data_IF_178509584119
#
_entry.id   IF_178509584119
#
_cell.length_a   1.000
_cell.length_b   1.000
_cell.length_c   1.000
_cell.angle_alpha   90.00
_cell.angle_beta   90.00
_cell.angle_gamma   90.00
#
_symmetry.space_group_name_H-M   'P 1'
#
loop_
_entity.id
_entity.type
_entity.pdbx_description
1 polymer ?
#
# COMPACT_ATOMS: atom_id res chain seq x y z
N UNK A 1 -2.27 6.43 23.50
CA UNK A 1 -2.27 7.47 23.08
C UNK A 1 -3.15 7.41 21.89
N UNK A 2 -3.78 9.14 21.63
CA UNK A 2 -4.84 9.18 20.22
C UNK A 2 -4.32 8.68 18.79
N UNK A 3 -5.03 7.36 18.42
CA UNK A 3 -4.80 7.19 17.04
C UNK A 3 -4.57 8.51 16.18
N UNK A 4 -3.46 8.68 16.15
CA UNK A 4 -2.79 9.69 15.11
C UNK A 4 -3.29 9.50 13.59
N UNK A 5 -3.69 10.10 12.84
CA UNK A 5 -4.21 9.59 11.67
C UNK A 5 -3.12 9.32 11.33
N UNK A 6 -3.36 8.30 9.76
CA UNK A 6 -2.50 7.15 9.52
C UNK A 6 -2.00 8.08 8.33
N UNK A 7 -3.01 8.94 7.24
CA UNK A 7 -3.27 9.72 6.62
C UNK A 7 -3.07 11.35 7.05
N UNK A 8 -2.04 12.17 6.20
CA UNK A 8 -2.21 13.67 6.06
C UNK A 8 -2.59 13.53 4.88
N UNK A 9 -3.64 14.16 4.48
CA UNK A 9 -4.23 14.45 2.92
C UNK A 9 -4.31 12.93 2.20
N UNK A 10 -3.52 12.62 1.20
CA UNK A 10 -3.57 11.60 0.39
C UNK A 10 -1.87 10.96 0.93
N UNK A 11 -1.14 11.19 1.66
CA UNK A 11 -0.29 10.50 2.19
C UNK A 11 -0.05 10.26 3.48
N UNK A 12 0.87 9.11 3.17
CA UNK A 12 1.78 8.87 4.68
C UNK A 12 3.04 9.00 4.84
N UNK A 13 3.11 9.76 5.67
CA UNK A 13 4.86 10.17 5.93
C UNK A 13 5.45 9.67 7.19
N UNK A 14 6.76 10.20 7.26
CA UNK A 14 7.25 9.91 8.53
C UNK A 14 9.08 8.88 8.19
N UNK A 15 9.79 8.64 9.33
CA UNK A 15 10.88 8.23 8.96
C UNK A 15 11.14 6.75 8.63
N UNK A 16 11.32 6.47 7.63
CA UNK A 16 11.92 4.67 7.38
C UNK A 16 12.61 3.84 8.17
N UNK A 17 11.62 2.97 8.88
CA UNK A 17 11.98 2.24 9.99
C UNK A 17 11.44 2.73 11.26
N UNK A 18 10.95 3.61 11.22
CA UNK A 18 10.35 4.56 12.07
C UNK A 18 8.47 4.04 12.37
N UNK A 19 7.76 4.04 12.74
CA UNK A 19 6.25 3.88 12.94
C UNK A 19 5.76 5.63 12.31
N UNK A 20 4.96 5.89 10.87
CA UNK A 20 3.87 4.67 10.66
C UNK A 20 4.68 3.83 9.31
N UNK A 21 6.78 4.27 9.07
CA UNK A 21 6.31 3.50 7.97
C UNK A 21 8.15 2.46 8.17
N UNK A 22 7.27 1.84 9.57
CA UNK A 22 7.93 0.74 9.66
C UNK A 22 7.76 -0.43 8.69
N UNK A 23 8.37 -1.40 8.51
CA UNK A 23 8.54 -2.63 7.68
C UNK A 23 6.61 -3.57 7.88
N UNK A 24 6.52 -4.11 9.09
CA UNK A 24 5.45 -4.47 9.55
C UNK A 24 4.03 -3.32 9.07
N UNK A 25 4.07 -2.40 9.56
CA UNK A 25 3.18 -1.40 9.80
C UNK A 25 3.15 -1.18 7.75
N UNK A 26 3.84 -1.31 7.03
CA UNK A 26 3.38 -1.36 5.61
C UNK A 26 2.85 -2.02 5.18
N UNK A 27 3.37 -3.51 5.28
CA UNK A 27 3.17 -4.40 5.42
C UNK A 27 1.65 -4.59 5.76
N UNK A 28 0.98 -4.59 6.48
CA UNK A 28 -0.25 -4.15 7.09
C UNK A 28 -0.93 -3.67 6.59
N UNK A 29 -0.35 -2.45 5.88
CA UNK A 29 -1.13 -1.22 4.93
C UNK A 29 -1.27 -2.00 3.41
N UNK A 30 -0.41 -2.44 2.92
CA UNK A 30 -0.35 -2.82 1.90
C UNK A 30 -1.55 -4.11 1.59
N UNK A 31 -1.63 -4.94 2.90
CA UNK A 31 -2.60 -5.92 3.06
C UNK A 31 -3.73 -5.47 3.01
N UNK A 32 -4.16 -4.39 3.97
CA UNK A 32 -5.50 -3.41 4.20
C UNK A 32 -6.08 -2.90 2.69
N UNK A 33 -4.87 -2.55 1.85
CA UNK A 33 -5.12 -1.70 0.67
C UNK A 33 -5.72 -2.77 -0.93
N UNK A 34 -5.03 -4.20 -0.58
CA UNK A 34 -5.48 -5.12 -1.46
C UNK A 34 -7.13 -5.42 -0.81
N UNK A 35 -7.40 -5.66 0.15
CA UNK A 35 -8.67 -5.85 0.77
C UNK A 35 -9.45 -5.26 0.17
N UNK A 36 -9.30 -3.71 0.41
CA UNK A 36 -10.17 -2.90 0.44
C UNK A 36 -10.73 -2.37 -1.01
N UNK A 37 -9.54 -2.80 -1.86
CA UNK A 37 -10.05 -2.53 -3.46
C UNK A 37 -10.90 -4.08 -3.82
N UNK A 38 -10.52 -5.31 -3.21
CA UNK A 38 -11.66 -6.70 -3.66
C UNK A 38 -12.98 -6.15 -2.96
N UNK A 39 -12.68 -6.08 -1.78
CA UNK A 39 -13.92 -5.05 -0.87
C UNK A 39 -15.16 -4.55 -2.04
N UNK A 40 -14.32 -3.48 -2.73
CA UNK A 40 -15.08 -2.27 -3.02
C UNK A 40 -14.73 -2.55 -5.06
N UNK A 41 -14.94 -4.28 -5.11
CA UNK A 41 -14.77 -4.60 -6.48
C UNK A 41 -13.86 -3.80 -7.60
N UNK A 42 -13.16 -3.24 -7.30
CA UNK A 42 -11.95 -2.87 -8.03
C UNK A 42 -10.80 -4.11 -8.24
N UNK A 43 -10.00 -4.03 -9.58
CA UNK A 43 -8.77 -4.89 -9.60
C UNK A 43 -7.95 -4.33 -8.36
N UNK A 44 -7.17 -5.18 -7.95
CA UNK A 44 -6.21 -4.94 -6.46
C UNK A 44 -4.62 -5.07 -7.50
N UNK A 45 -4.69 -4.24 -8.78
CA UNK A 45 -3.34 -3.78 -9.28
C UNK A 45 -2.68 -2.19 -8.84
N UNK A 46 -1.92 -2.62 -8.01
CA UNK A 46 -0.61 -1.15 -7.44
C UNK A 46 0.74 -0.68 -8.41
N UNK A 47 0.65 0.31 -8.84
CA UNK A 47 1.83 0.86 -9.17
C UNK A 47 2.52 1.69 -8.12
N UNK A 48 4.03 1.36 -8.50
CA UNK A 48 4.97 1.99 -7.41
C UNK A 48 5.93 2.55 -7.86
N UNK A 49 6.00 4.27 -8.32
CA UNK A 49 7.33 4.97 -8.82
C UNK A 49 8.28 4.13 -8.70
N UNK A 50 8.91 3.88 -7.60
CA UNK A 50 10.49 3.02 -7.86
C UNK A 50 10.05 2.18 -6.74
N UNK A 51 11.52 1.38 -6.48
CA UNK A 51 11.83 0.09 -5.49
C UNK A 51 12.90 0.16 -4.32
N UNK A 52 12.47 0.79 -2.71
CA UNK A 52 12.82 0.87 -2.03
C UNK A 52 12.42 0.44 -0.76
N UNK A 53 12.91 0.46 0.52
CA UNK A 53 12.41 0.12 1.77
C UNK A 53 10.34 -0.04 2.13
N UNK A 54 10.34 1.40 1.84
CA UNK A 54 9.14 2.10 1.71
C UNK A 54 8.18 1.30 1.36
N UNK A 55 8.15 1.22 -0.13
CA UNK A 55 7.66 0.81 -1.57
C UNK A 55 7.61 -0.82 -2.02
N UNK A 56 8.70 -1.54 -1.36
CA UNK A 56 8.81 -2.93 -1.37
C UNK A 56 8.16 -3.36 -0.29
N UNK A 57 8.00 -2.45 1.14
CA UNK A 57 7.50 -3.13 2.57
C UNK A 57 6.08 -3.18 2.35
N UNK A 58 5.28 -2.19 1.54
CA UNK A 58 4.15 -2.16 1.30
C UNK A 58 3.61 -3.14 0.41
N UNK A 59 4.64 -2.87 -1.15
CA UNK A 59 4.13 -4.14 -1.92
C UNK A 59 4.16 -5.60 -1.47
N UNK A 60 4.96 -5.97 -0.59
CA UNK A 60 4.99 -7.08 -0.10
C UNK A 60 3.37 -7.87 0.88
N UNK A 61 3.27 -6.18 1.44
CA UNK A 61 1.54 -6.68 1.82
C UNK A 61 0.36 -6.74 0.94
N UNK A 62 0.63 -5.40 -0.37
CA UNK A 62 -0.45 -6.23 -1.26
C UNK A 62 -0.09 -7.26 -1.92
N UNK A 63 0.68 -7.97 -2.06
CA UNK A 63 1.01 -9.18 -3.06
C UNK A 63 -0.05 -10.39 -1.84
N UNK A 64 0.73 -10.25 -0.77
CA UNK A 64 0.55 -10.99 0.38
C UNK A 64 -1.30 -11.20 0.02
N UNK A 65 -1.81 -10.29 0.11
CA UNK A 65 -3.58 -9.65 -0.46
C UNK A 65 -4.00 -10.81 -1.76
N UNK A 66 -3.15 -10.88 -2.47
CA UNK A 66 -3.67 -11.59 -3.86
C UNK A 66 -3.09 -10.73 -4.93
N UNK A 67 -2.85 -9.26 -4.58
CA UNK A 67 -2.61 -8.12 -5.26
C UNK A 67 -1.63 -7.83 -6.49
N UNK A 68 -1.71 -7.97 -7.43
CA UNK A 68 -0.13 -7.51 -8.11
C UNK A 68 0.05 -6.19 -8.18
N UNK A 69 1.70 -6.39 -8.15
CA UNK A 69 2.14 -4.99 -8.17
C UNK A 69 3.41 -4.65 -8.98
N UNK A 70 3.47 -3.24 -10.09
CA UNK A 70 4.11 -2.99 -11.28
C UNK A 70 4.90 -2.02 -10.41
N UNK A 71 5.57 -2.15 -11.17
CA UNK A 71 7.09 -0.81 -11.29
C UNK A 71 7.25 -0.06 -12.54
N UNK A 72 6.62 1.02 -11.66
CA UNK A 72 6.47 2.14 -13.03
C UNK A 72 5.35 3.09 -12.96
N UNK A 73 4.95 4.17 -13.32
CA UNK A 73 3.19 4.90 -13.67
C UNK A 73 2.74 4.61 -14.67
N UNK A 74 1.85 2.85 -14.44
CA UNK A 74 1.06 2.87 -15.42
C UNK A 74 -0.37 3.24 -15.14
N UNK A 75 -1.71 2.95 -15.51
CA UNK A 75 -2.82 3.33 -15.23
C UNK A 75 -3.09 2.09 -14.72
N UNK A 76 -3.36 2.12 -13.17
CA UNK A 76 -3.17 1.23 -11.95
C UNK A 76 -4.39 1.72 -11.34
N UNK A 77 -5.05 0.58 -10.47
CA UNK A 77 -6.04 1.16 -9.74
C UNK A 77 -5.55 1.68 -8.64
N UNK A 78 -4.59 1.41 -8.47
CA UNK A 78 -3.88 2.67 -7.23
C UNK A 78 -2.01 3.01 -7.70
N UNK A 79 -2.38 3.84 -7.45
CA UNK A 79 -0.87 4.24 -7.62
C UNK A 79 -0.47 4.98 -6.34
N UNK A 80 1.33 4.55 -5.93
CA UNK A 80 1.99 5.10 -4.98
C UNK A 80 3.44 5.75 -5.57
N UNK A 81 3.07 6.89 -5.22
CA UNK A 81 4.33 7.71 -5.15
C UNK A 81 5.47 8.03 -4.09
N UNK A 82 6.29 7.38 -4.45
CA UNK A 82 7.57 7.69 -2.96
C UNK A 82 8.22 8.62 -3.36
N UNK A 83 8.55 9.77 -2.38
CA UNK A 83 9.51 10.96 -2.27
C UNK A 83 10.34 10.94 -0.91
N UNK A 84 11.31 11.02 -1.20
CA UNK A 84 12.23 11.81 -0.34
C UNK A 84 12.22 12.91 0.20
N UNK A 85 12.20 13.65 1.11
CA UNK A 85 12.75 15.01 1.36
C UNK A 85 13.75 14.55 2.26
N UNK A 86 14.52 15.92 3.11
CA UNK A 86 16.09 15.74 3.84
C UNK A 86 15.86 14.70 4.84
N UNK A 87 14.71 15.06 6.03
CA UNK A 87 14.66 14.21 6.90
C UNK A 87 13.38 13.31 7.28
N UNK A 88 12.36 12.86 6.04
CA UNK A 88 11.59 12.23 5.87
C UNK A 88 10.88 11.75 4.65
N UNK A 89 10.28 10.57 4.77
CA UNK A 89 9.93 9.92 3.72
C UNK A 89 8.64 10.15 3.31
N UNK A 90 7.95 10.01 2.51
CA UNK A 90 6.57 10.29 2.06
C UNK A 90 6.00 8.85 0.94
N UNK A 91 4.71 8.89 1.00
CA UNK A 91 4.15 7.68 0.42
C UNK A 91 2.63 8.46 0.17
N UNK A 92 2.48 8.58 -1.31
CA UNK A 92 1.58 9.70 -1.96
C UNK A 92 0.54 8.75 -2.25
N UNK A 93 -0.50 8.38 -1.79
CA UNK A 93 -1.70 7.10 -2.53
C UNK A 93 -2.39 8.20 -3.77
N UNK A 94 -2.64 7.55 -4.68
CA UNK A 94 -3.60 8.03 -5.58
C UNK A 94 -4.71 7.06 -6.31
N UNK A 95 -5.92 7.43 -6.28
CA UNK A 95 -6.73 6.47 -6.61
C UNK A 95 -7.28 5.72 -5.33
N UNK A 96 -7.26 6.59 -4.10
CA UNK A 96 -8.04 6.56 -2.79
C UNK A 96 -8.80 7.72 -2.67
N UNK A 97 -10.05 7.60 -2.42
CA UNK A 97 -10.90 8.56 -1.95
C UNK A 97 -10.89 8.84 -0.41
N UNK A 98 -11.83 10.19 -0.09
CA UNK A 98 -11.70 10.13 1.51
C UNK A 98 -12.41 8.82 2.03
N UNK A 99 -13.62 8.44 1.34
CA UNK A 99 -13.85 7.19 2.06
C UNK A 99 -13.29 6.25 2.33
N UNK A 100 -12.72 5.84 0.85
CA UNK A 100 -11.95 4.59 1.07
C UNK A 100 -10.77 5.09 2.02
N UNK A 101 -9.67 5.83 2.57
CA UNK A 101 -8.76 6.30 3.36
C UNK A 101 -9.70 5.80 4.87
N UNK A 102 -11.00 6.36 5.26
CA UNK A 102 -11.74 5.73 6.58
C UNK A 102 -11.81 4.22 6.49
N UNK A 103 -12.57 3.91 5.52
CA UNK A 103 -12.60 2.31 5.41
C UNK A 103 -11.42 1.35 5.66
N UNK A 104 -10.31 2.16 5.16
CA UNK A 104 -8.77 1.64 5.06
C UNK A 104 -7.93 1.21 6.36
N UNK A 105 -8.53 2.99 7.12
CA UNK A 105 -8.14 2.95 8.72
C UNK A 105 -8.73 1.89 9.80
N UNK A 106 -10.51 1.71 9.09
CA UNK A 106 -11.42 0.87 10.07
C UNK A 106 -10.68 -0.45 9.62
N UNK A 107 -10.06 -1.22 8.54
CA UNK A 107 -9.37 -2.36 8.65
C UNK A 107 -8.21 -2.72 8.78
N UNK A 108 -7.35 -1.51 9.24
CA UNK A 108 -6.39 -1.39 9.94
C UNK A 108 -6.07 -1.65 11.06
N UNK A 109 -7.43 -0.94 12.29
CA UNK A 109 -7.25 -0.81 13.62
C UNK A 109 -8.30 -1.81 14.07
N UNK A 110 -8.96 -2.61 12.88
CA UNK A 110 -9.81 -3.48 13.22
C UNK A 110 -9.08 -4.81 14.16
N UNK A 111 -9.81 -5.55 15.10
CA UNK A 111 -9.40 -6.86 16.09
C UNK A 111 -9.79 -8.04 15.09
N UNK A 112 -10.43 -7.91 14.05
CA UNK A 112 -10.47 -9.20 12.84
C UNK A 112 -9.24 -8.97 12.12
N UNK A 113 -8.67 -10.41 11.80
CA UNK A 113 -7.55 -10.91 10.89
C UNK A 113 -8.00 -10.64 9.64
N UNK A 114 -7.20 -9.99 9.18
CA UNK A 114 -6.54 -9.60 7.30
C UNK A 114 -6.60 -11.01 7.16
N UNK A 115 -7.56 -11.24 5.55
CA UNK A 115 -7.52 -12.95 4.98
C UNK A 115 -5.84 -12.37 4.14
N UNK A 116 -5.08 -13.47 3.86
CA UNK A 116 -4.02 -13.54 3.15
C UNK A 116 -4.15 -14.75 1.92
N UNK A 117 -3.18 -14.46 1.37
CA UNK A 117 -3.09 -15.43 -0.44
C UNK A 117 -2.02 -16.40 0.10
N UNK A 118 -2.39 -17.91 -0.63
CA UNK A 118 -0.70 -18.19 0.02
C UNK A 118 -0.65 -19.39 -1.53
N UNK A 119 1.09 -19.33 -1.68
CA UNK A 119 1.04 -20.47 -2.83
C UNK A 119 1.05 -19.25 -4.29
N UNK A 120 0.43 -20.01 -5.42
CA UNK A 120 0.21 -19.35 -6.26
C UNK A 120 -0.63 -18.32 -6.44
N UNK A 121 -1.51 -18.13 -5.12
CA UNK A 121 -2.65 -17.47 -5.16
C UNK A 121 -2.16 -15.74 -4.53
N UNK A 122 -0.53 -15.84 -3.87
CA UNK A 122 0.39 -14.43 -4.02
C UNK A 122 0.34 -13.63 -5.15
N UNK A 123 0.29 -12.34 -4.77
CA UNK A 123 0.47 -11.57 -5.97
C UNK A 123 1.61 -11.28 -6.82
N UNK A 124 1.67 -10.74 -7.79
CA UNK A 124 3.53 -10.91 -8.49
C UNK A 124 3.58 -9.48 -8.65
N UNK A 125 4.84 -9.28 -8.56
CA UNK A 125 5.80 -8.29 -8.56
C UNK A 125 6.62 -8.10 -10.41
N UNK A 126 6.27 -7.05 -11.03
CA UNK A 126 6.86 -6.39 -12.17
C UNK A 126 7.46 -5.71 -12.30
N UNK A 127 8.44 -6.03 -12.65
CA UNK A 127 9.53 -4.60 -13.01
C UNK A 127 10.47 -4.43 -14.50
N UNK A 128 9.29 -4.30 -14.79
CA UNK A 128 9.36 -3.88 -16.33
C UNK A 128 8.26 -2.59 -16.39
N UNK A 129 8.90 -1.46 -17.40
CA UNK A 129 8.55 -0.46 -18.09
C UNK A 129 7.17 -0.48 -18.38
N UNK A 130 7.07 -1.99 -19.50
CA UNK A 130 5.90 -2.47 -19.59
C UNK A 130 5.10 -4.03 -19.39
N UNK A 131 3.67 -4.32 -19.01
CA UNK A 131 3.94 -5.46 -19.17
C UNK A 131 3.78 -6.56 -20.67
N UNK A 132 3.67 -7.33 -20.89
CA UNK A 132 3.70 -8.17 -22.03
C UNK A 132 2.36 -8.36 -22.47
#
# INVERSE_FOLDING_TARGET
MPLNKLFEGSSIRGTAGVYPLTAENLLRVGLALCILMVIEEREPLMCVNELNFCTMSLAVGFMNGGGDVIVGTQDCSLNVIYKQEENFQELVFIGLSEEDKLKLESILYSRYNMPKKEGNQVGRLWIQESRP
#
